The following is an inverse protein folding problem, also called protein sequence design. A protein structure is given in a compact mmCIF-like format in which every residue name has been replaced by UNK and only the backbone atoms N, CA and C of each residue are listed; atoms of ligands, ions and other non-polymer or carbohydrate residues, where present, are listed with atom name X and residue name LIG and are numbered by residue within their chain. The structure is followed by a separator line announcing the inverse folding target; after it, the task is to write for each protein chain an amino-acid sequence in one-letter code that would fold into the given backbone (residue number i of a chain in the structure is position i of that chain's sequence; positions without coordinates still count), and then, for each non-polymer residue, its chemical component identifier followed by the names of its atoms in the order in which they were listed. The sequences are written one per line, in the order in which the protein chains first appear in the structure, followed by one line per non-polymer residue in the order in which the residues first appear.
data_IF_547420255799
#
_entry.id   IF_547420255799
#
_cell.length_a   1.000
_cell.length_b   1.000
_cell.length_c   1.000
_cell.angle_alpha   90.00
_cell.angle_beta   90.00
_cell.angle_gamma   90.00
#
_symmetry.space_group_name_H-M   'P 1'
#
loop_
_entity.id
_entity.type
_entity.pdbx_description
1 polymer ?
#
# COMPACT_ATOMS: atom_id res chain seq x y z
N UNK A 1 -1.53 7.15 -27.10
CA UNK A 1 -2.15 7.39 -26.44
C UNK A 1 -1.75 8.21 -25.01
N UNK A 2 -2.45 8.72 -24.08
CA UNK A 2 -2.48 9.81 -23.09
C UNK A 2 -2.09 8.96 -21.75
N UNK A 3 -1.06 9.16 -20.72
CA UNK A 3 -0.72 8.42 -19.74
C UNK A 3 -0.07 9.60 -18.87
N UNK A 4 -0.33 9.74 -17.26
CA UNK A 4 0.14 10.37 -16.38
C UNK A 4 1.20 10.16 -15.63
N UNK A 5 2.29 10.72 -15.94
CA UNK A 5 3.66 11.05 -15.58
C UNK A 5 3.90 11.96 -14.28
N UNK A 6 5.09 11.58 -13.31
CA UNK A 6 5.39 11.97 -12.58
C UNK A 6 7.12 12.46 -12.63
N UNK A 7 7.13 13.76 -13.52
CA UNK A 7 8.89 14.28 -13.09
C UNK A 7 9.52 14.48 -11.72
N UNK A 8 10.42 13.36 -11.08
CA UNK A 8 10.62 13.69 -9.75
C UNK A 8 11.77 14.95 -9.78
N UNK A 9 12.53 15.17 -10.81
CA UNK A 9 13.33 16.36 -10.63
C UNK A 9 12.54 17.78 -10.30
N UNK A 10 11.43 18.11 -11.54
CA UNK A 10 10.74 19.11 -11.37
C UNK A 10 10.00 19.38 -10.33
N UNK A 11 9.21 18.02 -9.92
CA UNK A 11 8.14 17.94 -8.88
C UNK A 11 6.66 18.10 -10.00
N UNK A 12 6.84 18.08 -11.56
CA UNK A 12 6.02 18.48 -12.11
C UNK A 12 4.96 17.37 -12.30
N UNK A 13 3.98 16.69 -12.15
CA UNK A 13 2.87 16.19 -12.66
C UNK A 13 2.32 16.17 -14.10
N UNK A 14 2.50 15.58 -14.97
CA UNK A 14 1.37 16.06 -16.39
C UNK A 14 0.82 14.71 -17.11
N UNK A 15 0.02 15.10 -18.06
CA UNK A 15 -0.73 14.21 -18.45
C UNK A 15 -0.20 14.03 -20.44
N UNK A 16 1.19 13.21 -20.66
CA UNK A 16 1.90 13.40 -21.72
C UNK A 16 1.13 12.68 -22.81
N UNK A 17 1.58 13.07 -24.26
CA UNK A 17 1.17 12.44 -25.10
C UNK A 17 2.56 11.34 -25.67
N UNK A 18 2.48 9.88 -25.76
CA UNK A 18 3.77 8.46 -25.79
C UNK A 18 2.97 7.64 -26.68
N UNK A 19 3.92 7.46 -27.21
CA UNK A 19 3.55 5.91 -28.18
C UNK A 19 2.63 4.61 -27.03
N UNK A 20 1.65 4.36 -27.73
CA UNK A 20 0.95 3.09 -27.54
C UNK A 20 1.68 2.17 -27.11
N UNK A 21 1.73 1.28 -26.23
CA UNK A 21 2.46 -0.09 -26.39
C UNK A 21 1.97 -1.10 -27.41
N UNK A 22 2.58 -2.10 -28.23
CA UNK A 22 2.43 -3.12 -28.77
C UNK A 22 2.18 -4.49 -28.05
N UNK A 23 1.20 -5.18 -28.82
CA UNK A 23 1.40 -6.46 -28.50
C UNK A 23 2.90 -7.18 -28.29
N UNK A 24 2.65 -8.25 -26.67
CA UNK A 24 3.93 -8.89 -26.61
C UNK A 24 4.06 -10.20 -26.02
N UNK A 25 4.67 -10.92 -26.51
CA UNK A 25 4.58 -12.49 -25.83
C UNK A 25 4.73 -12.19 -24.51
N UNK A 26 3.85 -13.05 -23.23
CA UNK A 26 4.03 -13.19 -22.25
C UNK A 26 3.19 -11.91 -20.98
N UNK A 27 2.44 -10.88 -22.28
CA UNK A 27 2.10 -9.52 -21.71
C UNK A 27 0.27 -9.74 -21.71
N UNK A 28 0.11 -9.12 -21.09
CA UNK A 28 -1.41 -8.33 -21.44
C UNK A 28 -1.55 -7.21 -22.43
N UNK A 29 -2.33 -6.79 -23.49
CA UNK A 29 -2.32 -5.34 -23.98
C UNK A 29 -4.03 -5.05 -23.34
N UNK A 30 -3.78 -3.66 -22.17
CA UNK A 30 -5.22 -4.02 -21.75
C UNK A 30 -5.60 -2.47 -22.23
N UNK A 31 -6.82 -1.82 -22.57
CA UNK A 31 -6.99 -0.82 -22.33
C UNK A 31 -8.17 -0.66 -21.75
N UNK A 32 -7.55 0.84 -20.98
CA UNK A 32 -8.22 1.33 -19.62
C UNK A 32 -9.37 1.52 -20.03
N UNK A 33 -10.77 1.22 -18.68
CA UNK A 33 -11.72 1.19 -18.64
C UNK A 33 -11.64 2.76 -17.05
N UNK A 34 -10.94 2.18 -15.83
CA UNK A 34 -11.18 2.90 -14.69
C UNK A 34 -9.41 2.59 -14.26
N UNK A 35 -9.21 4.05 -13.54
CA UNK A 35 -7.93 3.25 -12.53
C UNK A 35 -8.21 4.21 -11.39
N UNK A 36 -7.71 3.71 -9.95
CA UNK A 36 -7.86 5.04 -8.84
C UNK A 36 -6.70 4.94 -8.23
N UNK A 37 -6.85 6.56 -7.80
CA UNK A 37 -5.70 7.16 -7.79
C UNK A 37 -5.83 6.86 -6.00
N UNK A 38 -4.24 6.16 -5.33
CA UNK A 38 -4.00 6.02 -4.04
C UNK A 38 -3.15 7.08 -3.62
N UNK A 39 -4.30 8.14 -2.88
CA UNK A 39 -4.04 8.90 -2.05
C UNK A 39 -2.45 9.35 -1.24
N UNK A 40 -2.02 8.03 -0.35
CA UNK A 40 -1.24 7.45 -0.12
C UNK A 40 0.13 7.33 -0.48
N UNK A 41 0.23 6.79 -1.55
CA UNK A 41 2.23 6.30 -2.14
C UNK A 41 1.93 7.52 -3.65
N UNK A 42 1.02 7.66 -4.16
CA UNK A 42 0.80 8.28 -5.23
C UNK A 42 1.33 9.89 -4.31
N UNK A 43 0.66 10.20 -3.44
CA UNK A 43 1.00 11.91 -3.27
C UNK A 43 2.24 11.79 -2.72
N UNK A 44 2.67 10.36 -1.80
CA UNK A 44 4.09 10.71 -1.41
C UNK A 44 4.95 10.95 -2.53
N UNK A 45 4.86 10.24 -3.58
CA UNK A 45 5.54 10.38 -4.85
C UNK A 45 5.86 11.76 -5.55
N UNK A 46 4.31 12.78 -5.45
CA UNK A 46 4.20 14.11 -5.41
C UNK A 46 4.91 15.17 -4.72
N UNK A 47 5.11 14.37 -3.79
CA UNK A 47 5.53 15.25 -2.99
C UNK A 47 6.88 15.38 -2.39
N UNK A 48 7.39 13.93 -2.61
CA UNK A 48 9.07 14.03 -2.93
C UNK A 48 9.58 14.60 -4.36
N UNK A 49 8.65 14.27 -5.59
CA UNK A 49 9.14 15.19 -6.22
C UNK A 49 8.96 16.89 -6.10
N UNK A 50 7.72 17.00 -5.38
CA UNK A 50 7.74 18.59 -5.06
C UNK A 50 8.65 19.07 -3.99
N UNK A 51 9.74 18.23 -3.11
CA UNK A 51 10.44 18.31 -2.47
C UNK A 51 11.62 18.90 -2.44
N UNK A 52 12.72 19.98 -1.85
CA UNK A 52 13.88 20.16 -2.33
C UNK A 52 15.25 19.13 -1.84
N UNK A 53 16.06 19.35 -2.23
CA UNK A 53 17.46 18.57 -1.82
C UNK A 53 17.58 17.83 -0.54
N UNK A 54 16.95 18.96 -0.05
CA UNK A 54 17.05 18.67 2.02
C UNK A 54 16.09 17.90 2.06
N UNK A 55 15.16 17.85 1.58
CA UNK A 55 13.69 17.18 2.23
C UNK A 55 13.83 15.76 1.49
N UNK A 56 14.24 15.80 0.47
CA UNK A 56 14.78 14.24 -0.58
C UNK A 56 15.69 13.60 0.54
N UNK A 57 16.84 14.29 1.07
CA UNK A 57 17.57 13.54 1.74
C UNK A 57 16.98 13.18 2.95
N UNK A 58 16.35 13.88 3.59
CA UNK A 58 15.61 13.46 5.06
C UNK A 58 14.74 12.39 4.59
N UNK A 59 13.81 12.37 3.47
CA UNK A 59 13.03 11.34 3.32
C UNK A 59 13.78 9.96 2.97
N UNK A 60 15.05 9.66 2.33
CA UNK A 60 15.45 8.87 2.29
C UNK A 60 17.07 8.53 2.77
N UNK A 61 17.57 8.22 3.78
CA UNK A 61 18.68 8.75 4.34
C UNK A 61 20.11 7.71 3.61
N UNK A 62 19.22 6.29 3.64
CA UNK A 62 19.85 5.29 2.96
C UNK A 62 20.43 5.80 1.32
N UNK A 63 19.56 6.38 0.85
CA UNK A 63 19.99 6.67 -0.55
C UNK A 63 20.75 7.56 -0.31
N UNK A 64 20.52 8.59 0.42
CA UNK A 64 21.62 9.97 0.65
C UNK A 64 23.22 9.47 1.64
N UNK A 65 22.71 8.22 1.66
CA UNK A 65 24.43 7.59 2.70
C UNK A 65 25.03 6.87 1.26
N UNK A 66 24.38 6.27 0.99
CA UNK A 66 24.52 5.68 -1.03
C UNK A 66 25.30 6.87 -1.97
N UNK A 67 24.83 7.91 -1.97
CA UNK A 67 25.04 9.08 -3.05
C UNK A 67 26.45 9.54 -2.24
N UNK A 68 26.51 9.75 -0.71
CA UNK A 68 27.46 10.20 -0.11
C UNK A 68 29.14 8.98 -0.41
N UNK A 69 28.87 7.75 -0.35
CA UNK A 69 29.62 6.41 -0.51
C UNK A 69 30.28 7.03 -1.59
N UNK A 70 29.16 6.96 -2.79
CA UNK A 70 29.58 7.29 -4.29
C UNK A 70 29.89 8.18 -4.55
N UNK A 71 30.10 9.74 -4.16
CA UNK A 71 31.01 10.40 -4.25
C UNK A 71 31.84 10.29 -3.64
N UNK A 72 32.28 9.46 -2.65
CA UNK A 72 33.74 9.02 -2.35
C UNK A 72 34.83 8.34 -3.24
N UNK A 73 33.80 7.24 -3.77
CA UNK A 73 34.38 6.38 -4.91
C UNK A 73 34.66 6.81 -6.33
N UNK A 74 33.22 7.93 -7.11
CA UNK A 74 33.80 7.88 -7.90
C UNK A 74 33.63 9.45 -8.09
N UNK A 75 33.50 10.39 -7.40
CA UNK A 75 34.36 11.62 -7.10
C UNK A 75 32.85 12.83 -7.39
N UNK A 76 32.43 13.79 -7.14
CA UNK A 76 31.22 14.64 -7.12
C UNK A 76 30.64 14.92 -8.54
N UNK A 77 31.17 15.05 -9.46
CA UNK A 77 31.00 15.18 -10.43
C UNK A 77 29.89 14.20 -11.25
N UNK A 78 30.31 13.14 -11.45
CA UNK A 78 30.10 11.64 -12.02
C UNK A 78 28.38 11.34 -11.15
N UNK A 79 28.62 11.54 -9.72
CA UNK A 79 27.95 11.42 -8.90
C UNK A 79 26.62 12.07 -9.15
N UNK A 80 26.82 13.50 -9.08
CA UNK A 80 25.66 14.54 -8.97
C UNK A 80 25.37 14.24 -10.89
N UNK A 81 25.63 13.96 -11.62
CA UNK A 81 25.41 13.88 -13.02
C UNK A 81 24.32 12.77 -13.12
N UNK A 82 24.66 11.28 -12.53
CA UNK A 82 24.10 10.10 -12.12
C UNK A 82 22.85 10.31 -11.68
N UNK A 83 22.62 10.96 -10.17
CA UNK A 83 21.79 11.40 -9.20
C UNK A 83 20.97 12.39 -10.33
N UNK A 84 21.29 13.32 -11.27
CA UNK A 84 20.90 14.25 -11.97
C UNK A 84 19.31 13.54 -13.18
N UNK A 85 20.29 12.50 -13.32
CA UNK A 85 20.14 11.64 -15.05
C UNK A 85 19.05 11.06 -14.02
N UNK A 86 18.64 10.25 -13.07
CA UNK A 86 17.97 9.34 -12.36
C UNK A 86 16.63 10.10 -12.10
N UNK A 87 17.06 11.20 -11.64
CA UNK A 87 15.45 11.99 -11.38
C UNK A 87 14.96 12.83 -12.79
N UNK A 88 15.81 12.89 -13.07
CA UNK A 88 14.92 13.27 -14.92
C UNK A 88 14.25 12.26 -15.63
N UNK A 89 14.04 10.99 -15.19
CA UNK A 89 13.40 10.01 -15.79
C UNK A 89 12.11 10.23 -14.97
N UNK A 90 11.06 10.50 -15.84
CA UNK A 90 9.71 10.58 -15.53
C UNK A 90 9.02 8.78 -15.39
N UNK A 91 8.35 9.25 -14.02
CA UNK A 91 7.86 7.71 -13.53
C UNK A 91 6.48 7.82 -13.84
N UNK A 92 5.85 6.73 -14.82
CA UNK A 92 4.26 6.44 -14.71
C UNK A 92 3.83 6.57 -13.44
N UNK A 93 2.53 7.18 -13.14
CA UNK A 93 1.72 7.45 -11.77
C UNK A 93 0.59 5.92 -11.62
N UNK A 94 0.46 6.04 -10.68
CA UNK A 94 -0.60 4.42 -11.02
C UNK A 94 -0.60 3.25 -10.94
N UNK A 95 -0.78 1.98 -9.93
CA UNK A 95 -0.83 0.68 -9.98
C UNK A 95 -2.39 0.15 -9.51
N UNK A 96 -3.69 0.69 -9.83
CA UNK A 96 -4.56 0.38 -9.66
C UNK A 96 -5.75 0.47 -11.36
N UNK A 97 -5.46 0.01 -11.89
CA UNK A 97 -6.10 -0.20 -13.07
C UNK A 97 -6.67 -0.99 -13.33
N UNK A 98 -8.03 -0.81 -14.12
CA UNK A 98 -9.18 -1.49 -14.67
C UNK A 98 -9.18 -1.48 -15.97
N UNK A 99 -9.71 -2.68 -16.88
CA UNK A 99 -9.36 -2.41 -18.77
C UNK A 99 -9.90 -4.26 -19.07
N UNK A 100 -9.72 -3.51 -20.37
CA UNK A 100 -10.69 -5.05 -21.10
C UNK A 100 -8.93 -5.57 -22.01
N UNK A 101 -8.36 -6.51 -21.90
CA UNK A 101 -7.81 -7.25 -22.74
C UNK A 101 -7.94 -6.95 -24.47
N UNK A 102 -7.28 -6.35 -24.97
CA UNK A 102 -7.02 -6.22 -26.29
C UNK A 102 -5.90 -7.16 -26.90
N UNK A 103 -4.79 -7.64 -26.37
CA UNK A 103 -4.00 -9.16 -26.94
C UNK A 103 -3.71 -9.41 -25.23
N UNK A 104 -3.74 -10.99 -25.22
CA UNK A 104 -3.41 -11.46 -24.35
C UNK A 104 -1.90 -11.95 -24.11
N UNK A 105 -1.35 -11.68 -25.24
CA UNK A 105 0.54 -12.20 -25.62
C UNK A 105 0.26 -14.17 -24.62
N UNK A 106 -0.34 -14.93 -25.23
CA UNK A 106 -0.34 -16.14 -24.90
C UNK A 106 -0.38 -16.22 -23.44
N UNK A 107 -1.00 -15.53 -22.84
CA UNK A 107 -0.76 -15.40 -21.16
C UNK A 107 -1.40 -16.40 -20.86
N UNK A 108 -1.47 -18.15 -19.87
CA UNK A 108 -2.80 -18.67 -19.94
C UNK A 108 -3.29 -17.70 -18.93
N UNK A 109 -4.51 -18.52 -18.93
CA UNK A 109 -6.23 -17.86 -18.43
C UNK A 109 -6.60 -16.57 -18.68
N UNK A 110 -5.97 -16.24 -19.64
CA UNK A 110 -6.58 -14.55 -20.19
C UNK A 110 -7.15 -15.02 -21.84
N UNK A 111 -8.12 -14.06 -22.17
CA UNK A 111 -8.46 -13.90 -23.82
C UNK A 111 -8.65 -12.81 -24.00
N UNK A 112 -9.04 -12.06 -25.12
CA UNK A 112 -8.93 -11.27 -25.49
C UNK A 112 -10.30 -10.54 -25.52
N UNK A 113 -11.12 -9.70 -25.06
CA UNK A 113 -11.94 -9.11 -24.27
C UNK A 113 -12.26 -9.51 -23.00
N UNK A 114 -11.19 -10.16 -22.17
CA UNK A 114 -11.62 -10.53 -20.68
C UNK A 114 -11.42 -9.26 -19.99
N UNK A 115 -12.48 -8.56 -19.04
CA UNK A 115 -12.25 -7.85 -17.99
C UNK A 115 -11.11 -8.35 -16.96
N UNK A 116 -10.51 -6.82 -17.00
CA UNK A 116 -9.48 -7.41 -15.80
C UNK A 116 -8.84 -5.92 -15.24
N UNK A 117 -8.39 -6.67 -13.57
CA UNK A 117 -7.77 -5.67 -13.01
C UNK A 117 -6.17 -6.23 -12.99
N UNK A 118 -5.22 -4.69 -12.87
CA UNK A 118 -3.70 -4.90 -12.82
C UNK A 118 -3.03 -4.13 -11.67
N UNK A 119 -1.96 -4.49 -11.45
CA UNK A 119 -1.13 -2.80 -11.10
C UNK A 119 -0.19 -1.92 -11.94
N UNK A 120 -0.82 -2.02 -13.43
CA UNK A 120 -0.72 -1.07 -13.96
C UNK A 120 -0.65 0.38 -13.85
N UNK A 121 -0.16 1.50 -14.69
CA UNK A 121 0.15 2.47 -14.16
C UNK A 121 -1.46 3.47 -14.94
N UNK A 122 -1.79 4.81 -15.15
CA UNK A 122 -2.74 5.83 -15.22
C UNK A 122 -2.86 5.64 -16.56
N UNK A 123 -2.99 5.28 -17.62
CA UNK A 123 -2.72 4.92 -18.95
C UNK A 123 -3.88 4.53 -19.60
N UNK A 124 -4.04 4.87 -21.19
CA UNK A 124 -5.08 4.46 -22.13
C UNK A 124 -5.09 2.94 -22.71
N UNK A 125 -3.83 2.70 -22.45
CA UNK A 125 -3.42 0.99 -23.20
C UNK A 125 -2.30 1.16 -21.89
N UNK A 126 -2.26 -0.10 -21.30
CA UNK A 126 -1.20 -0.69 -20.90
C UNK A 126 -0.35 -1.75 -21.44
N UNK A 127 1.06 -2.44 -21.35
CA UNK A 127 0.96 -3.70 -21.15
C UNK A 127 1.06 -4.24 -19.57
N UNK A 128 0.56 -4.88 -19.38
CA UNK A 128 0.28 -5.60 -17.80
C UNK A 128 0.79 -7.08 -17.33
N UNK A 129 1.52 -7.06 -16.50
CA UNK A 129 2.08 -8.31 -16.41
C UNK A 129 1.39 -9.40 -16.06
N UNK A 130 0.99 -10.74 -16.84
CA UNK A 130 -0.01 -11.43 -15.94
C UNK A 130 -0.25 -12.16 -14.50
N UNK A 131 1.28 -12.15 -14.21
CA UNK A 131 1.34 -12.40 -12.57
C UNK A 131 0.65 -11.12 -11.27
N UNK A 132 0.28 -9.60 -11.99
CA UNK A 132 0.04 -8.67 -11.01
C UNK A 132 -1.44 -9.03 -11.93
N UNK A 133 -2.25 -9.05 -12.38
CA UNK A 133 -3.34 -9.37 -12.98
C UNK A 133 -4.42 -10.35 -12.57
N UNK A 134 -5.78 -9.83 -12.51
CA UNK A 134 -7.05 -10.97 -12.26
C UNK A 134 -8.18 -10.12 -13.29
N UNK A 135 -8.90 -11.59 -13.40
CA UNK A 135 -9.95 -11.61 -14.40
C UNK A 135 -11.49 -10.65 -13.24
N UNK A 136 -11.98 -10.44 -14.16
CA UNK A 136 -13.53 -9.81 -13.05
C UNK A 136 -13.80 -10.54 -13.21
N UNK A 137 -14.88 -11.24 -12.17
CA UNK A 137 -15.89 -11.49 -11.78
C UNK A 137 -17.44 -11.10 -12.57
N UNK A 138 -18.30 -11.71 -13.40
CA UNK A 138 -19.32 -11.39 -13.71
C UNK A 138 -20.16 -10.65 -12.35
N UNK A 139 -20.85 -9.50 -12.74
CA UNK A 139 -21.45 -8.88 -11.39
C UNK A 139 -20.82 -7.93 -10.81
N UNK A 140 -19.16 -7.42 -11.13
CA UNK A 140 -18.58 -6.97 -10.16
C UNK A 140 -18.39 -5.62 -10.88
N UNK A 141 -18.09 -4.43 -10.78
CA UNK A 141 -18.16 -3.12 -11.37
C UNK A 141 -16.42 -2.92 -11.97
N UNK A 142 -16.27 -2.07 -12.69
CA UNK A 142 -15.02 -1.77 -12.68
C UNK A 142 -14.80 -0.67 -11.60
N UNK A 143 -15.48 0.14 -11.19
CA UNK A 143 -15.06 0.57 -10.05
C UNK A 143 -14.71 -0.20 -8.78
N UNK A 144 -15.55 -1.19 -8.38
CA UNK A 144 -15.52 -2.09 -6.81
C UNK A 144 -13.77 -2.34 -7.12
N UNK A 145 -13.64 -3.01 -8.48
CA UNK A 145 -12.48 -4.22 -9.02
C UNK A 145 -11.14 -3.06 -9.01
N UNK A 146 -11.06 -1.83 -8.99
CA UNK A 146 -10.30 -1.23 -9.35
C UNK A 146 -9.46 -0.94 -7.59
N UNK A 147 -10.34 -0.84 -6.59
CA UNK A 147 -9.44 -1.09 -5.30
C UNK A 147 -8.98 -2.55 -5.06
N UNK A 148 -8.84 -3.40 -5.85
CA UNK A 148 -8.28 -4.99 -5.53
C UNK A 148 -6.60 -4.64 -5.90
N UNK A 149 -5.82 -4.08 -6.12
CA UNK A 149 -4.78 -3.81 -5.75
C UNK A 149 -4.48 -3.24 -4.19
N UNK A 150 -4.91 -2.16 -4.02
CA UNK A 150 -4.98 -1.91 -2.75
C UNK A 150 -5.55 -2.79 -1.23
N UNK A 151 -6.53 -3.39 -1.56
CA UNK A 151 -7.06 -4.35 -0.75
C UNK A 151 -6.43 -5.99 -0.67
N UNK A 152 -5.48 -5.94 -2.04
CA UNK A 152 -4.26 -7.39 -1.98
C UNK A 152 -3.36 -6.58 -0.89
N UNK A 153 -2.79 -5.60 -0.82
CA UNK A 153 -1.64 -4.55 0.18
C UNK A 153 -2.88 -5.08 1.51
N UNK A 154 -4.35 -4.83 1.71
CA UNK A 154 -4.32 -4.98 3.60
C UNK A 154 -4.54 -6.62 3.25
N UNK A 155 -4.87 -7.44 2.97
CA UNK A 155 -5.13 -8.90 2.66
C UNK A 155 -4.04 -9.79 3.22
N UNK A 156 -2.66 -9.10 2.50
CA UNK A 156 -1.22 -9.25 2.98
C UNK A 156 -1.16 -8.56 4.47
N UNK A 157 -1.25 -7.58 5.26
CA UNK A 157 -1.35 -6.98 6.06
C UNK A 157 -2.44 -8.56 7.43
N UNK A 158 -3.21 -8.36 6.67
CA UNK A 158 -4.36 -9.23 7.33
C UNK A 158 -3.54 -10.67 7.72
N UNK A 159 -2.95 -11.53 6.15
CA UNK A 159 -2.54 -12.57 6.58
C UNK A 159 -1.28 -12.77 7.51
N UNK A 160 -0.41 -11.32 7.76
CA UNK A 160 0.79 -12.13 8.62
C UNK A 160 0.08 -11.67 10.16
N UNK A 161 -1.25 -10.88 10.27
CA UNK A 161 -1.48 -10.92 11.96
C UNK A 161 -2.33 -12.01 11.88
N UNK A 162 -2.48 -12.72 11.10
CA UNK A 162 -2.76 -14.77 11.40
C UNK A 162 -4.41 -14.83 12.37
N UNK A 163 -4.85 -14.04 12.14
CA UNK A 163 -6.33 -13.96 13.20
C UNK A 163 -7.23 -14.79 13.01
N UNK A 164 -7.76 -15.48 13.60
CA UNK A 164 -8.98 -16.91 13.53
C UNK A 164 -10.01 -15.89 13.79
N UNK A 165 -11.58 -16.31 12.96
CA UNK A 165 -12.63 -16.38 13.47
C UNK A 165 -12.75 -16.15 14.60
N UNK A 166 -13.89 -15.65 14.83
CA UNK A 166 -14.05 -14.84 16.34
C UNK A 166 -12.70 -14.00 17.19
N UNK A 167 -11.79 -14.17 16.85
CA UNK A 167 -10.88 -13.16 17.16
C UNK A 167 -11.19 -12.02 17.04
N UNK A 168 -10.04 -10.80 17.88
CA UNK A 168 -10.16 -9.66 17.92
C UNK A 168 -9.00 -9.14 17.12
N UNK A 169 -9.23 -8.08 16.30
CA UNK A 169 -7.75 -7.62 15.74
C UNK A 169 -8.19 -6.10 15.70
N UNK A 170 -7.33 -5.18 16.07
CA UNK A 170 -7.03 -3.21 16.24
C UNK A 170 -6.54 -2.92 14.93
N UNK A 171 -7.81 -2.34 13.93
CA UNK A 171 -6.95 -1.77 12.82
C UNK A 171 -6.58 -0.25 13.42
N UNK A 172 -5.52 0.31 13.45
CA UNK A 172 -5.08 1.70 13.34
C UNK A 172 -4.28 2.39 12.95
N UNK A 173 -5.48 3.50 12.12
CA UNK A 173 -5.41 3.98 10.87
C UNK A 173 -6.39 3.43 10.21
N UNK A 174 -7.47 4.61 9.85
CA UNK A 174 -9.07 4.34 9.37
C UNK A 174 -8.95 4.70 7.69
N UNK A 175 -7.70 5.00 7.03
CA UNK A 175 -7.59 5.35 6.21
C UNK A 175 -8.21 4.36 4.95
N UNK A 176 -7.62 4.40 3.71
CA UNK A 176 -8.09 3.76 2.22
C UNK A 176 -7.50 2.34 2.72
N UNK A 177 -6.13 1.90 2.55
CA UNK A 177 -5.89 0.65 3.10
C UNK A 177 -6.86 0.13 4.46
N UNK A 178 -7.08 0.76 5.85
CA UNK A 178 -7.62 0.47 7.17
C UNK A 178 -9.12 0.08 6.67
N UNK A 179 -10.03 0.59 6.12
CA UNK A 179 -11.33 0.36 5.42
C UNK A 179 -11.13 -0.40 5.15
N UNK A 180 -10.23 -0.64 3.89
CA UNK A 180 -9.97 -2.30 3.19
C UNK A 180 -10.05 -3.37 4.02
N UNK A 181 -8.98 -2.99 4.92
CA UNK A 181 -8.90 -4.15 6.17
C UNK A 181 -9.92 -4.69 6.94
N UNK A 182 -10.88 -3.59 7.60
CA UNK A 182 -11.86 -3.63 8.15
C UNK A 182 -13.17 -4.48 7.52
N UNK A 183 -13.38 -4.38 6.18
CA UNK A 183 -14.33 -5.23 5.20
C UNK A 183 -13.94 -6.81 5.28
N UNK A 184 -12.03 -6.47 4.94
CA UNK A 184 -11.76 -8.42 4.96
C UNK A 184 -11.86 -8.76 6.24
N UNK A 185 -11.40 -8.26 7.09
CA UNK A 185 -11.61 -8.79 8.56
C UNK A 185 -12.71 -9.54 9.05
N UNK A 186 -14.14 -8.41 8.73
CA UNK A 186 -15.34 -8.96 9.45
C UNK A 186 -16.21 -9.86 8.10
N UNK A 187 -15.27 -10.05 6.68
CA UNK A 187 -15.57 -11.01 6.23
C UNK A 187 -15.06 -12.04 6.47
N UNK A 188 -13.94 -12.43 7.10
CA UNK A 188 -13.18 -13.48 8.05
C UNK A 188 -13.81 -14.17 9.07
N UNK A 189 -14.80 -13.08 9.47
CA UNK A 189 -15.27 -13.62 10.78
C UNK A 189 -14.77 -13.20 12.15
N UNK A 190 -13.88 -12.23 11.63
CA UNK A 190 -12.77 -11.56 12.65
C UNK A 190 -13.71 -10.49 13.30
N UNK A 191 -13.51 -9.92 14.84
CA UNK A 191 -13.98 -8.69 15.31
C UNK A 191 -13.31 -7.91 15.02
N UNK A 192 -13.57 -6.83 14.93
CA UNK A 192 -12.49 -5.58 14.20
C UNK A 192 -12.72 -4.29 15.33
N UNK A 193 -12.05 -3.85 15.72
CA UNK A 193 -11.52 -2.29 16.57
C UNK A 193 -11.23 -1.65 15.58
N UNK A 194 -11.60 -0.58 15.70
CA UNK A 194 -10.85 0.41 14.46
C UNK A 194 -11.06 1.73 15.53
N UNK A 195 -9.38 2.06 15.30
CA UNK A 195 -8.73 3.76 15.71
C UNK A 195 -8.24 4.74 14.81
N UNK A 196 -8.40 5.51 14.71
CA UNK A 196 -8.32 6.55 13.89
C UNK A 196 -8.57 7.91 14.71
N UNK A 197 -7.99 8.98 15.06
CA UNK A 197 -8.44 10.19 15.03
C UNK A 197 -9.48 10.78 14.70
N UNK A 198 -9.48 10.76 12.97
CA UNK A 198 -10.59 11.41 12.21
C UNK A 198 -11.85 10.93 12.30
N UNK A 199 -13.01 11.34 12.66
CA UNK A 199 -14.58 11.10 12.97
C UNK A 199 -14.94 10.43 11.91
N UNK A 200 -14.82 11.21 11.09
CA UNK A 200 -15.02 10.84 9.57
C UNK A 200 -15.04 9.47 9.20
N UNK A 201 -13.70 8.88 9.27
CA UNK A 201 -13.20 7.41 8.87
C UNK A 201 -13.27 6.71 9.87
N UNK A 202 -13.65 7.07 11.26
CA UNK A 202 -14.27 6.37 12.39
C UNK A 202 -15.72 5.76 12.17
N UNK A 203 -16.90 6.55 11.80
CA UNK A 203 -18.03 6.83 11.06
C UNK A 203 -18.31 5.82 10.62
N UNK A 204 -17.23 5.61 8.91
CA UNK A 204 -17.16 5.38 7.87
C UNK A 204 -16.57 3.26 8.51
N UNK A 205 -15.84 3.09 8.74
CA UNK A 205 -15.57 1.60 9.57
C UNK A 205 -16.85 1.20 10.30
N UNK A 206 -17.70 2.53 11.31
CA UNK A 206 -18.47 1.67 11.87
C UNK A 206 -19.94 0.90 10.73
N UNK A 207 -19.85 1.79 10.11
CA UNK A 207 -20.67 1.05 8.72
C UNK A 207 -20.48 -0.37 8.21
N UNK A 208 -18.75 -0.32 8.27
CA UNK A 208 -18.27 -1.56 7.49
C UNK A 208 -18.40 -2.87 9.06
N UNK A 209 -18.51 -2.61 10.03
CA UNK A 209 -19.12 -3.29 10.82
C UNK A 209 -17.62 -3.53 12.01
N UNK A 210 -16.59 -2.21 11.96
CA UNK A 210 -15.92 -1.80 13.04
C UNK A 210 -16.37 -1.08 14.24
N UNK A 211 -16.05 -2.06 15.81
CA UNK A 211 -16.10 -1.06 16.70
C UNK A 211 -15.47 -0.44 16.68
N UNK A 212 -15.96 0.84 17.61
CA UNK A 212 -15.44 2.56 17.63
C UNK A 212 -15.33 2.22 19.09
N UNK A 213 -14.14 2.43 20.16
CA UNK A 213 -13.60 2.38 21.73
C UNK A 213 -13.79 4.43 21.51
N UNK A 214 -14.57 4.57 22.64
CA UNK A 214 -14.82 5.86 23.15
C UNK A 214 -13.88 6.33 23.80
N UNK A 215 -12.82 6.87 22.82
CA UNK A 215 -11.12 7.28 23.45
C UNK A 215 -10.07 6.11 24.00
N UNK A 216 -9.33 6.84 24.25
CA UNK A 216 -8.16 6.06 24.76
C UNK A 216 -8.42 5.00 25.69
N UNK A 217 -9.25 5.26 26.89
CA UNK A 217 -9.81 4.67 27.92
C UNK A 217 -10.52 3.20 27.37
N UNK A 218 -11.64 3.95 26.17
CA UNK A 218 -12.44 2.99 26.13
C UNK A 218 -11.86 1.27 25.00
N UNK A 219 -10.36 1.17 24.77
CA UNK A 219 -9.65 0.66 24.17
C UNK A 219 -9.86 -0.99 25.19
N UNK A 220 -8.98 -0.67 26.24
CA UNK A 220 -9.14 -1.68 27.30
C UNK A 220 -9.91 -2.62 27.61
N UNK A 221 -11.41 -1.47 28.19
CA UNK A 221 -12.38 -2.31 28.14
C UNK A 221 -12.97 -2.86 27.20
N UNK A 222 -12.50 -3.11 26.00
CA UNK A 222 -13.19 -3.93 24.59
C UNK A 222 -12.27 -5.29 24.40
N UNK A 223 -11.13 -4.89 24.93
CA UNK A 223 -10.06 -6.33 24.72
C UNK A 223 -10.13 -6.70 26.00
N UNK A 224 -10.72 -7.25 26.97
CA UNK A 224 -10.18 -8.02 28.55
C UNK A 224 -9.11 -8.97 28.14
N UNK A 225 -9.25 -9.73 26.89
CA UNK A 225 -8.09 -10.52 26.81
C UNK A 225 -7.16 -10.34 25.93
N UNK A 226 -6.50 -9.28 25.58
CA UNK A 226 -5.88 -8.19 24.70
C UNK A 226 -6.50 -9.01 23.26
N UNK A 227 -5.61 -8.06 21.67
CA UNK A 227 -5.75 -8.05 20.97
C UNK A 227 -5.17 -9.51 20.12
N UNK A 228 -5.96 -10.46 19.50
CA UNK A 228 -4.99 -11.39 18.68
C UNK A 228 -3.91 -10.75 17.90
N UNK A 229 -4.00 -9.41 17.45
CA UNK A 229 -2.79 -8.81 16.64
C UNK A 229 -3.51 -7.58 16.32
N UNK A 230 -2.41 -6.68 16.04
CA UNK A 230 -2.62 -5.06 15.75
C UNK A 230 -1.78 -4.84 14.42
N UNK A 231 -3.18 -4.30 13.44
CA UNK A 231 -2.51 -3.98 11.91
C UNK A 231 -2.91 -2.78 12.13
N UNK A 232 -1.26 -1.68 11.62
CA UNK A 232 -1.17 -0.01 11.50
C UNK A 232 -1.25 0.01 9.96
N UNK A 233 -2.17 0.73 9.64
CA UNK A 233 -2.17 1.15 8.62
C UNK A 233 -2.17 2.78 8.46
N UNK A 234 -1.99 3.58 9.62
CA UNK A 234 -1.61 4.76 9.96
C UNK A 234 -0.16 5.07 8.98
N UNK A 235 -0.27 6.31 8.63
CA UNK A 235 0.88 6.98 8.22
C UNK A 235 0.92 8.60 8.81
N UNK A 236 2.01 8.33 9.95
CA UNK A 236 2.96 9.25 10.88
C UNK A 236 4.14 8.93 11.24
N UNK A 237 4.98 9.98 11.68
CA UNK A 237 6.09 10.01 12.21
C UNK A 237 6.34 9.41 13.74
N UNK A 238 5.31 9.29 14.25
CA UNK A 238 5.46 8.88 15.71
C UNK A 238 5.38 7.71 15.97
N UNK A 239 6.31 7.08 17.07
CA UNK A 239 6.46 5.83 17.39
C UNK A 239 5.33 5.42 18.03
N UNK A 240 4.62 6.35 18.59
CA UNK A 240 3.66 5.40 19.67
C UNK A 240 2.09 5.01 19.23
N UNK A 241 1.80 4.20 17.59
CA UNK A 241 1.09 3.55 17.11
C UNK A 241 1.91 1.70 17.17
N UNK A 242 2.69 1.96 17.33
CA UNK A 242 3.99 0.71 17.44
C UNK A 242 3.76 0.59 18.94
N UNK A 243 3.99 1.21 19.52
CA UNK A 243 4.36 0.85 21.28
C UNK A 243 2.91 0.57 21.86
N UNK A 244 1.95 1.39 21.49
CA UNK A 244 0.77 1.17 21.80
C UNK A 244 0.28 -0.33 21.18
N UNK A 245 0.36 -0.54 19.78
CA UNK A 245 -0.07 -1.94 19.26
C UNK A 245 0.50 -3.00 20.00
N UNK A 246 1.59 -2.86 20.87
CA UNK A 246 2.30 -3.71 21.55
C UNK A 246 1.39 -4.02 22.96
N UNK A 247 1.14 -2.88 23.30
CA UNK A 247 0.83 -2.81 24.81
C UNK A 247 -1.15 -3.79 24.69
N UNK A 248 -1.51 -3.16 23.68
CA UNK A 248 -3.35 -3.63 23.21
C UNK A 248 -3.16 -5.24 22.95
N UNK A 249 -1.95 -6.25 22.52
CA UNK A 249 -1.78 -7.41 22.10
C UNK A 249 -1.60 -7.95 23.35
N UNK A 250 -2.60 -9.54 23.07
CA UNK A 250 -2.51 -10.64 24.34
C UNK A 250 -1.60 -10.97 23.89
N UNK A 251 -0.79 -12.10 25.15
CA UNK A 251 0.49 -12.88 24.87
C UNK A 251 0.83 -13.57 23.49
N UNK A 252 1.60 -13.34 22.90
CA UNK A 252 1.82 -13.73 21.59
C UNK A 252 1.37 -13.05 20.63
N UNK A 253 0.80 -12.31 20.99
CA UNK A 253 -0.15 -11.53 19.31
C UNK A 253 1.17 -11.02 18.86
N UNK A 254 0.77 -10.31 17.59
CA UNK A 254 1.05 -9.80 16.42
C UNK A 254 0.93 -8.29 16.27
N UNK A 255 2.12 -7.57 15.78
CA UNK A 255 1.76 -6.47 15.26
C UNK A 255 2.55 -6.65 14.01
N UNK A 256 1.56 -5.63 13.34
CA UNK A 256 1.70 -5.96 11.66
C UNK A 256 1.52 -4.10 11.25
N UNK A 257 2.46 -3.84 10.56
CA UNK A 257 2.56 -2.41 10.16
C UNK A 257 2.74 -2.29 8.91
N UNK A 258 1.77 -2.09 8.12
CA UNK A 258 1.53 -1.78 6.77
C UNK A 258 1.96 -0.47 6.07
N UNK A 259 1.51 0.44 7.63
CA UNK A 259 1.32 1.97 6.69
C UNK A 259 3.50 2.40 7.09
N UNK A 260 3.14 3.70 7.21
CA UNK A 260 4.60 4.10 7.82
C UNK A 260 4.49 5.10 9.21
N UNK A 261 5.29 4.38 9.94
CA UNK A 261 5.67 5.36 11.77
C UNK A 261 6.90 5.29 11.54
N UNK A 262 6.97 5.89 13.11
CA UNK A 262 8.26 5.74 13.51
C UNK A 262 8.60 4.58 14.36
N UNK A 263 9.52 4.16 14.28
CA UNK A 263 10.04 2.50 14.91
C UNK A 263 11.12 2.50 16.20
N UNK A 264 10.73 3.66 16.92
CA UNK A 264 11.37 3.51 18.35
C UNK A 264 10.82 2.92 18.90
N UNK A 265 11.04 1.45 19.52
CA UNK A 265 10.60 0.42 19.57
C UNK A 265 11.06 0.19 21.29
N UNK A 266 9.65 0.11 22.20
CA UNK A 266 10.00 -0.34 23.85
C UNK A 266 9.85 -1.33 24.17
N UNK A 267 11.20 -1.66 23.99
CA UNK A 267 11.25 -3.25 24.62
C UNK A 267 10.28 -3.82 25.76
N UNK A 268 10.29 -3.19 26.68
CA UNK A 268 9.33 -3.31 28.17
C UNK A 268 7.69 -4.20 27.18
N UNK A 269 7.11 -2.96 26.51
CA UNK A 269 5.80 -2.92 25.60
C UNK A 269 5.79 -4.45 24.60
N UNK A 270 6.63 -4.92 24.46
CA UNK A 270 6.79 -6.43 23.64
C UNK A 270 7.63 -7.33 24.52
N UNK A 271 8.23 -7.08 25.28
CA UNK A 271 8.59 -8.45 25.97
C UNK A 271 7.59 -8.76 27.32
N UNK A 272 7.26 -8.04 27.51
CA UNK A 272 5.50 -8.22 28.60
C UNK A 272 4.90 -9.75 28.50
N UNK A 273 4.36 -9.56 27.21
CA UNK A 273 3.32 -10.50 26.34
C UNK A 273 4.05 -11.03 25.11
N UNK A 274 5.43 -11.21 25.02
CA UNK A 274 6.04 -12.16 23.84
C UNK A 274 5.46 -11.56 22.34
N UNK A 275 5.45 -10.22 22.41
CA UNK A 275 4.81 -9.33 21.16
C UNK A 275 5.65 -9.87 19.83
N UNK A 276 5.18 -10.13 18.88
CA UNK A 276 5.70 -10.06 17.85
C UNK A 276 5.57 -8.98 16.77
N UNK A 277 6.47 -8.31 16.14
CA UNK A 277 6.53 -7.25 15.22
C UNK A 277 7.23 -7.94 13.29
N UNK A 278 6.46 -7.02 12.54
CA UNK A 278 6.22 -7.40 11.28
C UNK A 278 6.23 -6.24 10.69
N UNK A 279 6.74 -6.07 9.51
CA UNK A 279 6.60 -5.16 8.75
C UNK A 279 5.79 -6.10 7.35
N UNK A 280 4.82 -5.47 7.07
CA UNK A 280 3.97 -6.24 5.90
C UNK A 280 4.81 -4.99 4.31
N UNK A 281 5.15 -5.55 3.73
CA UNK A 281 5.73 -5.30 2.02
C UNK A 281 4.57 -5.33 0.65
N UNK A 282 3.95 -5.07 0.22
CA UNK A 282 2.93 -4.37 -0.96
C UNK A 282 1.91 -5.92 -0.66
N UNK A 283 2.02 -7.00 -1.54
CA UNK A 283 1.03 -7.82 -1.81
C UNK A 283 1.52 -9.24 -0.92
N UNK A 284 3.07 -8.93 -0.54
CA UNK A 284 3.64 -10.29 -0.14
C UNK A 284 4.80 -10.60 -1.28
N UNK A 285 5.40 -11.70 -0.82
CA UNK A 285 6.20 -12.16 -2.17
C UNK A 285 5.48 -12.94 -3.23
N UNK A 286 5.96 -12.61 -4.44
CA UNK A 286 5.27 -13.01 -5.59
C UNK A 286 5.87 -14.90 -5.70
N UNK A 287 6.46 -15.25 -4.57
CA UNK A 287 7.05 -16.52 -4.55
C UNK A 287 6.11 -17.50 -3.94
N UNK A 288 4.87 -17.78 -4.12
CA UNK A 288 3.58 -18.57 -3.90
C UNK A 288 2.79 -18.67 -5.02
N UNK A 289 3.92 -19.00 -5.89
CA UNK A 289 2.92 -19.55 -7.05
C UNK A 289 3.69 -21.11 -7.66
#
# INVERSE_FOLDING_TARGET
MRQLIQHLGSGCTELLAVPAPGPRRGRLLVRAHRSLVSLGTERMLVEFGRGGWLSKARQQPEKFRAVLAKIRSEGLLPTLAAVRSKLAQPIPLGYCHVGEVLDAGQAPGFAVGDRVVSNAPHAEVVSADPAFAARIPAGVSAEHAAFTPLAAVALQGIRLVGAQPGETVVVMGLGLIGQLAVRLLRAQGVRVLGVDPDEAKRTEATKAGALIPDGATGLPALLPAGAAGVLITASTSSDEPVNLAARLCRRRGRVVLVGVTGLSLNRADFYQNEVSFQVSRSYGSADLT
#
